data_IF_797577095188
#
_entry.id   IF_797577095188
#
_cell.length_a   1.000
_cell.length_b   1.000
_cell.length_c   1.000
_cell.angle_alpha   90.00
_cell.angle_beta   90.00
_cell.angle_gamma   90.00
#
_symmetry.space_group_name_H-M   'P 1'
#
loop_
_entity.id
_entity.type
_entity.pdbx_description
1 polymer ?
#
# COMPACT_ATOMS: atom_id res chain seq x y z
N UNK A 1 -11.53 10.49 -2.46
CA UNK A 1 -11.86 8.60 -2.61
C UNK A 1 -12.52 8.62 -1.24
N UNK A 2 -13.54 8.18 -1.03
CA UNK A 2 -14.55 8.15 -0.23
C UNK A 2 -15.47 6.96 0.34
N UNK A 3 -15.13 6.08 1.86
CA UNK A 3 -15.68 4.92 1.87
C UNK A 3 -16.36 5.05 3.19
N UNK A 4 -17.35 4.41 3.59
CA UNK A 4 -17.97 4.39 4.57
C UNK A 4 -17.45 3.74 5.37
N UNK A 5 -16.56 2.94 5.55
CA UNK A 5 -16.24 2.28 6.95
C UNK A 5 -14.70 2.12 6.83
N UNK A 6 -14.82 3.39 6.58
CA UNK A 6 -13.15 4.15 6.72
C UNK A 6 -13.44 5.89 6.86
N UNK A 7 -12.62 6.26 8.54
CA UNK A 7 -13.26 7.60 9.09
C UNK A 7 -14.38 8.30 8.92
N UNK A 8 -15.26 6.79 9.32
CA UNK A 8 -16.94 7.50 9.11
C UNK A 8 -17.45 8.35 7.91
N UNK A 9 -16.62 6.87 6.48
CA UNK A 9 -17.06 8.01 5.46
C UNK A 9 -16.45 9.14 4.89
N UNK A 10 -15.72 9.77 5.53
CA UNK A 10 -14.77 11.27 5.31
C UNK A 10 -14.44 11.05 4.03
N UNK A 11 -14.19 12.34 3.37
CA UNK A 11 -13.68 12.03 2.03
C UNK A 11 -11.89 12.01 1.98
N UNK A 12 -11.17 11.62 1.44
CA UNK A 12 -9.73 11.93 1.71
C UNK A 12 -9.16 11.41 -0.05
N UNK A 13 -7.70 12.11 0.45
CA UNK A 13 -7.48 12.05 -1.10
C UNK A 13 -5.44 11.96 -1.60
N UNK A 14 -5.61 10.70 -1.49
CA UNK A 14 -3.85 10.46 -1.73
C UNK A 14 -2.92 11.04 -2.53
N UNK A 15 -3.26 11.87 -3.37
CA UNK A 15 -2.88 12.99 -4.39
C UNK A 15 -2.25 13.95 -3.20
N UNK A 16 -2.91 14.27 -2.50
CA UNK A 16 -2.12 15.98 -1.83
C UNK A 16 -1.31 15.19 -0.56
N UNK A 17 -1.10 14.59 -0.49
CA UNK A 17 0.33 13.44 0.34
C UNK A 17 1.15 12.75 -0.15
N UNK A 18 1.23 13.04 -1.85
CA UNK A 18 2.70 12.94 -2.60
C UNK A 18 3.62 13.34 -2.24
N UNK A 19 4.30 14.42 -2.04
CA UNK A 19 5.36 15.18 -1.39
C UNK A 19 6.24 14.37 -0.37
N UNK A 20 5.04 13.91 0.74
CA UNK A 20 5.68 13.48 1.79
C UNK A 20 5.21 11.95 1.96
N UNK A 21 4.67 11.76 1.28
CA UNK A 21 4.52 9.99 0.57
C UNK A 21 6.16 9.66 -0.09
N UNK A 22 6.20 10.10 -1.34
CA UNK A 22 7.44 10.16 -1.85
C UNK A 22 8.45 10.22 -1.12
N UNK A 23 9.20 10.98 -0.02
CA UNK A 23 9.78 11.24 0.57
C UNK A 23 9.75 10.67 2.11
N UNK A 24 8.79 9.83 2.82
CA UNK A 24 8.48 9.61 3.96
C UNK A 24 8.57 8.24 3.71
N UNK A 25 7.98 7.58 3.25
CA UNK A 25 6.75 6.49 2.70
C UNK A 25 7.75 5.04 2.25
N UNK A 26 9.39 5.26 1.84
CA UNK A 26 9.81 4.48 1.34
C UNK A 26 10.26 3.85 2.84
N UNK A 27 9.57 2.78 3.47
CA UNK A 27 10.36 2.52 4.61
C UNK A 27 10.07 1.02 5.20
N UNK A 28 9.73 0.54 3.62
CA UNK A 28 10.05 -1.52 4.07
C UNK A 28 11.84 -1.67 3.89
N UNK A 29 12.00 -2.78 5.33
CA UNK A 29 13.23 -2.92 5.52
C UNK A 29 13.51 -3.86 4.39
N UNK A 30 14.66 -4.36 3.83
CA UNK A 30 15.40 -5.83 2.62
C UNK A 30 14.62 -7.14 3.01
N UNK A 31 14.58 -7.08 4.79
CA UNK A 31 13.99 -8.12 5.07
C UNK A 31 12.33 -8.48 4.97
N UNK A 32 11.36 -7.88 4.52
CA UNK A 32 10.63 -7.40 3.67
C UNK A 32 10.22 -7.98 2.13
N UNK A 33 11.06 -7.33 1.46
CA UNK A 33 11.83 -7.37 -0.15
C UNK A 33 12.06 -9.37 -0.36
N UNK A 34 12.74 -9.80 0.35
CA UNK A 34 13.35 -11.05 0.62
C UNK A 34 12.20 -11.87 1.05
N UNK A 35 11.90 -11.54 1.44
CA UNK A 35 10.36 -12.72 2.46
C UNK A 35 9.75 -13.14 1.42
N UNK A 36 9.62 -11.94 0.39
CA UNK A 36 8.75 -12.09 -1.18
C UNK A 36 9.69 -12.57 -1.77
N UNK A 37 10.73 -12.27 -2.15
CA UNK A 37 11.25 -13.20 -3.16
C UNK A 37 11.66 -14.99 -2.82
N UNK A 38 12.04 -15.23 -0.96
CA UNK A 38 12.15 -16.20 -0.96
C UNK A 38 11.03 -17.20 -0.78
N UNK A 39 9.93 -16.54 -1.08
CA UNK A 39 8.83 -17.28 -1.83
C UNK A 39 8.42 -17.56 -2.94
N UNK A 40 9.00 -17.27 -3.88
CA UNK A 40 8.73 -17.05 -5.31
C UNK A 40 8.57 -16.11 -6.06
N UNK A 41 7.93 -15.30 -5.29
CA UNK A 41 7.21 -14.11 -5.99
C UNK A 41 8.08 -12.78 -6.24
N UNK A 42 7.62 -12.10 -7.52
CA UNK A 42 8.44 -11.09 -8.37
C UNK A 42 10.31 -10.81 -8.23
N UNK A 43 9.98 -12.38 -8.83
CA UNK A 43 11.37 -12.26 -9.35
C UNK A 43 11.73 -12.47 -10.96
N UNK A 44 12.73 -13.01 -11.19
CA UNK A 44 12.97 -12.64 -12.73
C UNK A 44 12.10 -13.81 -13.71
N UNK A 45 11.55 -13.11 -15.07
CA UNK A 45 10.53 -13.70 -15.67
C UNK A 45 9.18 -13.62 -15.30
N UNK A 46 8.84 -12.90 -14.30
CA UNK A 46 7.68 -12.57 -13.85
C UNK A 46 6.92 -11.22 -14.41
N UNK A 47 5.68 -11.55 -14.78
CA UNK A 47 5.42 -9.58 -14.87
C UNK A 47 4.05 -9.64 -13.58
N UNK A 48 4.44 -8.70 -13.04
CA UNK A 48 3.82 -8.58 -11.83
C UNK A 48 3.22 -7.24 -12.20
N UNK A 49 1.71 -7.18 -11.56
CA UNK A 49 0.89 -5.92 -11.46
C UNK A 49 0.57 -5.42 -9.87
N UNK A 50 0.99 -3.91 -9.36
CA UNK A 50 0.80 -3.88 -8.32
C UNK A 50 0.14 -2.74 -8.65
N UNK A 51 -1.18 -2.93 -7.43
CA UNK A 51 -2.59 -2.45 -7.57
C UNK A 51 -1.93 -1.17 -6.33
N UNK A 52 -2.50 0.17 -6.79
CA UNK A 52 -2.22 1.44 -6.19
C UNK A 52 -1.01 1.65 -5.12
N UNK A 53 -0.19 1.45 -6.58
CA UNK A 53 1.29 1.61 -6.68
C UNK A 53 1.70 2.62 -5.37
N UNK A 54 1.14 3.74 -5.30
CA UNK A 54 1.47 4.97 -4.65
C UNK A 54 2.45 5.78 -5.30
N UNK A 55 3.45 6.28 -5.26
CA UNK A 55 4.96 6.35 -5.46
C UNK A 55 5.83 5.07 -5.71
N UNK A 56 5.43 4.10 -6.51
CA UNK A 56 6.04 3.09 -6.71
C UNK A 56 7.14 2.50 -5.62
N UNK A 57 7.04 2.26 -4.45
CA UNK A 57 7.78 1.93 -3.54
C UNK A 57 8.23 0.34 -3.15
N UNK A 58 7.31 -0.18 -3.75
CA UNK A 58 6.84 -1.76 -4.01
C UNK A 58 7.71 -2.24 -5.26
N UNK A 59 7.63 -1.90 -6.42
CA UNK A 59 8.10 -2.21 -7.71
C UNK A 59 9.52 -1.81 -7.95
N UNK A 60 9.96 -0.23 -7.57
CA UNK A 60 11.29 0.21 -7.39
C UNK A 60 12.06 -0.68 -6.33
N UNK A 61 11.94 -0.56 -5.49
CA UNK A 61 12.61 -1.66 -4.67
C UNK A 61 12.97 -2.85 -4.68
N UNK A 62 11.86 -3.46 -5.66
CA UNK A 62 11.57 -5.24 -6.09
C UNK A 62 12.50 -4.85 -7.79
N UNK A 63 13.27 -4.06 -7.88
CA UNK A 63 13.50 -4.14 -9.84
C UNK A 63 14.42 -4.66 -9.53
N UNK A 64 15.41 -4.91 -8.73
CA UNK A 64 16.77 -4.98 -8.71
C UNK A 64 16.37 -6.83 -9.24
N UNK A 65 15.47 -7.38 -8.66
CA UNK A 65 15.37 -9.11 -8.72
C UNK A 65 14.99 -9.42 -10.16
N UNK A 66 14.41 -8.06 -11.41
CA UNK A 66 14.62 -8.82 -12.42
C UNK A 66 13.31 -9.12 -12.83
N UNK A 67 11.87 -9.07 -12.12
CA UNK A 67 10.26 -8.80 -12.73
C UNK A 67 9.95 -7.68 -13.45
N UNK A 68 8.86 -7.61 -14.58
CA UNK A 68 8.56 -6.56 -15.13
C UNK A 68 7.20 -6.19 -14.41
N UNK A 69 7.65 -4.77 -14.07
CA UNK A 69 6.50 -4.58 -13.13
C UNK A 69 5.27 -3.76 -14.37
N UNK A 70 4.41 -3.60 -13.73
CA UNK A 70 3.05 -2.44 -14.07
C UNK A 70 2.86 -1.85 -12.59
N UNK A 71 2.90 -0.85 -12.59
CA UNK A 71 2.21 0.04 -11.06
C UNK A 71 1.16 1.02 -11.82
N UNK A 72 -0.18 0.40 -10.98
CA UNK A 72 -1.67 1.06 -11.07
C UNK A 72 -1.50 2.18 -10.32
N UNK A 73 -2.50 3.48 -10.13
CA UNK A 73 -2.70 4.18 -9.04
C UNK A 73 -3.88 5.57 -9.55
N UNK A 74 -5.14 5.73 -8.91
CA UNK A 74 -5.75 6.38 -8.91
C UNK A 74 -5.49 7.80 -8.81
N UNK A 75 -4.25 8.19 -8.12
CA UNK A 75 -3.99 9.55 -7.58
C UNK A 75 -2.69 9.57 -8.52
N UNK A 76 -3.00 10.86 -9.68
CA UNK A 76 -1.89 11.30 -10.82
C UNK A 76 -0.54 11.59 -9.76
N UNK A 77 -1.01 12.76 -9.07
CA UNK A 77 0.46 13.22 -8.49
C UNK A 77 1.61 11.99 -7.68
N UNK A 78 0.56 10.89 -7.40
CA UNK A 78 1.40 9.72 -6.99
C UNK A 78 2.20 8.66 -8.19
N UNK A 79 1.10 8.91 -9.27
CA UNK A 79 2.25 7.99 -10.23
C UNK A 79 3.33 9.42 -11.42
N UNK A 80 2.75 10.67 -11.10
CA UNK A 80 4.43 11.53 -11.02
C UNK A 80 5.61 11.04 -10.30
N UNK A 81 5.16 11.16 -9.17
CA UNK A 81 6.53 10.86 -7.93
C UNK A 81 6.87 9.33 -8.32
N UNK A 82 5.93 8.30 -8.34
CA UNK A 82 6.40 7.15 -9.14
C UNK A 82 7.41 6.89 -10.27
N UNK A 83 6.69 7.94 -11.38
CA UNK A 83 7.80 7.76 -12.46
C UNK A 83 9.24 8.68 -12.06
N UNK A 84 9.18 10.01 -11.30
CA UNK A 84 10.26 10.55 -11.41
C UNK A 84 11.03 9.92 -10.49
N UNK A 85 10.69 9.14 -9.86
CA UNK A 85 11.71 7.66 -8.48
C UNK A 85 12.16 7.39 -9.58
N UNK A 86 11.75 6.26 -10.53
CA UNK A 86 12.08 5.30 -11.24
C UNK A 86 12.35 5.61 -12.64
N UNK A 87 12.95 6.93 -12.84
CA UNK A 87 13.68 7.69 -14.03
C UNK A 87 14.78 6.39 -14.85
N UNK A 88 15.54 5.77 -13.88
CA UNK A 88 16.46 4.69 -14.31
C UNK A 88 15.62 3.42 -14.66
N UNK A 89 14.55 2.95 -14.45
CA UNK A 89 13.97 1.97 -13.95
C UNK A 89 13.19 1.37 -15.42
N UNK A 90 12.82 0.68 -15.75
CA UNK A 90 12.01 0.12 -17.51
C UNK A 90 10.75 -0.30 -16.31
N UNK A 91 10.04 0.80 -15.30
CA UNK A 91 8.39 0.32 -14.84
C UNK A 91 7.68 1.14 -15.65
N UNK A 92 6.65 0.07 -15.97
CA UNK A 92 5.30 0.90 -16.60
C UNK A 92 4.34 1.41 -15.68
N UNK A 93 3.83 2.73 -15.38
CA UNK A 93 2.80 3.55 -14.88
C UNK A 93 1.89 3.92 -15.37
N UNK A 94 0.53 3.74 -14.78
CA UNK A 94 -0.88 4.00 -14.97
C UNK A 94 -1.89 4.37 -13.76
N UNK A 95 -2.50 5.88 -14.56
CA UNK A 95 -3.44 6.37 -13.89
C UNK A 95 -4.64 6.25 -13.87
N UNK A 96 -4.88 5.37 -13.34
CA UNK A 96 -6.66 4.78 -13.54
C UNK A 96 -6.92 3.85 -12.16
N UNK A 97 -8.31 4.61 -11.98
CA UNK A 97 -8.95 3.43 -10.77
C UNK A 97 -8.59 1.84 -11.28
N UNK A 98 -8.07 1.10 -10.34
CA UNK A 98 -8.23 -0.29 -10.32
C UNK A 98 -9.11 -0.74 -11.47
N UNK A 99 -10.39 -0.77 -10.54
CA UNK A 99 -11.86 -1.39 -11.22
C UNK A 99 -11.89 -1.28 -12.32
N UNK A 100 -11.49 -0.37 -13.31
CA UNK A 100 -12.01 0.48 -14.74
C UNK A 100 -10.58 -0.19 -15.22
N UNK A 101 -9.85 -0.87 -14.94
CA UNK A 101 -8.70 -1.24 -15.89
C UNK A 101 -9.17 -2.85 -16.32
N UNK A 102 -8.95 -2.90 -18.12
CA UNK A 102 -8.68 -4.49 -18.38
C UNK A 102 -7.18 -5.03 -18.70
N UNK A 103 -6.70 -5.87 -18.75
CA UNK A 103 -5.70 -6.45 -18.98
C UNK A 103 -6.38 -7.69 -19.72
N UNK A 104 -5.54 -8.72 -20.73
CA UNK A 104 -5.61 -9.79 -21.38
C UNK A 104 -5.60 -11.06 -20.01
N UNK A 105 -6.35 -11.61 -20.44
CA UNK A 105 -6.80 -12.73 -19.54
C UNK A 105 -5.10 -13.63 -19.37
N UNK A 106 -4.59 -14.13 -18.23
CA UNK A 106 -3.67 -14.83 -17.97
C UNK A 106 -2.08 -14.11 -18.27
N UNK A 107 -2.58 -12.73 -17.87
CA UNK A 107 -1.13 -11.86 -18.57
C UNK A 107 0.07 -11.96 -17.47
N UNK A 108 -0.57 -11.63 -16.38
CA UNK A 108 0.37 -11.79 -14.89
C UNK A 108 0.57 -13.16 -14.13
N UNK A 109 2.19 -13.26 -13.65
CA UNK A 109 2.49 -13.88 -12.91
C UNK A 109 1.91 -13.98 -11.29
N UNK A 110 2.27 -12.68 -11.06
CA UNK A 110 2.05 -11.77 -9.54
C UNK A 110 1.21 -10.91 -9.75
N UNK A 111 -0.42 -10.69 -9.32
CA UNK A 111 -0.47 -9.23 -8.95
C UNK A 111 -0.69 -8.95 -7.05
N UNK A 112 -0.05 -7.93 -6.70
CA UNK A 112 -0.02 -7.21 -5.61
C UNK A 112 -0.96 -6.17 -5.22
N UNK A 113 -0.90 -6.31 -3.60
CA UNK A 113 -2.09 -5.04 -2.91
C UNK A 113 -0.90 -5.06 -1.77
N UNK A 114 -0.04 -3.92 -1.66
CA UNK A 114 0.56 -3.68 -0.65
C UNK A 114 -0.19 -2.21 0.29
N UNK A 115 -0.82 -2.18 1.46
CA UNK A 115 -1.43 -1.60 2.17
C UNK A 115 -3.01 -0.70 1.83
N UNK A 116 -3.15 -1.46 0.82
CA UNK A 116 -4.07 -1.01 -0.21
C UNK A 116 -5.71 -1.49 -0.07
N UNK A 117 -5.61 -3.14 -0.18
CA UNK A 117 -6.66 -3.73 -0.44
C UNK A 117 -8.11 -3.57 0.45
N UNK A 118 -8.10 -2.92 1.25
CA UNK A 118 -9.20 -2.39 1.88
C UNK A 118 -9.95 -1.24 0.84
N UNK A 119 -9.33 -0.45 0.11
CA UNK A 119 -9.93 0.82 -0.56
C UNK A 119 -10.67 -0.28 -1.84
N UNK A 120 -10.79 -1.19 -1.81
CA UNK A 120 -11.32 -1.99 -3.23
C UNK A 120 -12.27 -2.41 -3.00
N UNK A 121 -13.24 -2.30 -4.39
CA UNK A 121 -14.61 -2.90 -4.39
C UNK A 121 -14.17 -4.39 -4.53
N UNK A 122 -14.65 -5.33 -4.05
CA UNK A 122 -14.00 -6.49 -3.97
C UNK A 122 -14.73 -7.49 -4.65
N UNK A 123 -15.85 -7.16 -5.19
CA UNK A 123 -17.02 -7.85 -5.87
C UNK A 123 -16.35 -7.40 -7.29
N UNK A 124 -15.89 -6.12 -7.95
CA UNK A 124 -15.70 -6.02 -9.04
C UNK A 124 -13.94 -6.36 -9.04
N UNK A 125 -13.08 -6.12 -7.99
CA UNK A 125 -11.79 -6.73 -8.48
C UNK A 125 -11.64 -7.53 -8.50
N UNK A 126 -11.84 -8.85 -7.69
CA UNK A 126 -11.64 -10.23 -7.38
C UNK A 126 -11.70 -11.03 -8.73
N UNK A 127 -12.88 -10.95 -9.37
CA UNK A 127 -13.04 -11.85 -10.56
C UNK A 127 -11.79 -11.40 -11.72
N UNK A 128 -11.93 -9.64 -12.14
CA UNK A 128 -10.74 -9.49 -12.85
C UNK A 128 -9.49 -9.80 -12.13
N UNK A 129 -8.88 -9.99 -11.06
CA UNK A 129 -7.31 -10.16 -10.86
C UNK A 129 -7.28 -11.82 -10.66
N UNK A 130 -8.71 -12.81 -10.86
CA UNK A 130 -8.71 -13.93 -11.04
C UNK A 130 -8.37 -14.26 -12.68
N UNK A 131 -9.42 -13.35 -13.61
CA UNK A 131 -9.25 -13.49 -14.55
C UNK A 131 -7.64 -13.24 -15.70
N UNK A 132 -6.91 -12.19 -14.77
CA UNK A 132 -5.40 -11.57 -15.26
C UNK A 132 -4.48 -12.27 -15.23
N UNK A 133 -4.71 -13.14 -13.86
CA UNK A 133 -3.43 -14.01 -13.27
C UNK A 133 -3.40 -15.55 -13.90
N UNK A 134 -2.30 -15.85 -15.01
CA UNK A 134 -1.86 -17.23 -14.98
C UNK A 134 -2.06 -18.05 -14.48
N UNK A 135 -2.56 -19.25 -14.91
CA UNK A 135 -2.60 -20.80 -14.37
C UNK A 135 -1.47 -20.76 -13.51
N UNK A 136 -2.20 -20.82 -12.41
CA UNK A 136 -0.94 -20.99 -10.87
C UNK A 136 -0.36 -19.42 -10.95
N UNK A 137 -0.94 -18.54 -11.19
CA UNK A 137 -0.41 -17.01 -10.50
C UNK A 137 -0.64 -16.59 -9.34
N UNK A 138 -0.49 -16.10 -8.79
CA UNK A 138 -0.04 -15.48 -6.91
C UNK A 138 -0.72 -14.12 -6.98
N UNK A 139 -2.17 -13.99 -6.09
CA UNK A 139 -2.01 -12.42 -5.42
C UNK A 139 -1.50 -12.55 -3.90
N UNK A 140 -0.97 -11.35 -4.07
CA UNK A 140 -0.70 -10.95 -2.23
C UNK A 140 -1.02 -10.14 -1.95
N UNK A 141 -1.60 -10.02 -0.82
CA UNK A 141 -2.10 -8.95 -0.22
C UNK A 141 -0.85 -8.86 0.87
N UNK A 142 -0.42 -7.53 0.90
CA UNK A 142 0.26 -7.50 1.99
C UNK A 142 -0.13 -6.16 2.87
N UNK A 143 0.64 -5.94 4.51
CA UNK A 143 0.14 -5.17 5.53
C UNK A 143 1.28 -5.09 6.40
N UNK A 144 1.89 -3.74 6.65
CA UNK A 144 2.74 -3.29 7.42
C UNK A 144 2.20 -2.27 8.79
N UNK A 145 1.96 -2.49 9.98
CA UNK A 145 1.34 -1.50 10.53
C UNK A 145 2.59 -1.44 11.91
N UNK A 146 2.09 -0.29 12.65
CA UNK A 146 3.48 -0.27 13.75
C UNK A 146 2.18 -0.68 14.78
N UNK A 147 3.22 -1.20 16.09
CA UNK A 147 2.18 -1.71 17.20
C UNK A 147 2.34 -0.72 18.63
N UNK A 148 0.70 0.49 18.70
CA UNK A 148 1.29 1.40 19.68
C UNK A 148 1.28 0.58 21.18
N UNK A 149 0.68 0.14 20.96
CA UNK A 149 0.46 -0.18 22.69
C UNK A 149 2.03 -1.27 22.91
N UNK A 150 2.80 -1.25 21.82
CA UNK A 150 4.30 -1.77 22.50
C UNK A 150 5.58 -0.70 22.16
N UNK A 151 4.95 0.05 21.68
CA UNK A 151 5.69 1.47 21.06
C UNK A 151 5.34 2.85 21.66
N UNK A 152 5.68 3.33 22.80
CA UNK A 152 5.46 4.62 23.62
C UNK A 152 5.16 5.94 22.36
N UNK A 153 6.34 5.91 21.15
CA UNK A 153 6.20 6.93 19.99
C UNK A 153 5.41 6.61 19.30
N UNK A 154 4.94 5.19 18.96
CA UNK A 154 3.76 5.30 17.63
C UNK A 154 2.58 5.28 18.73
N UNK A 155 2.26 5.16 20.19
CA UNK A 155 0.91 5.32 20.66
C UNK A 155 0.72 7.02 20.63
N UNK A 156 1.79 7.76 21.00
CA UNK A 156 1.69 9.36 21.51
C UNK A 156 1.67 9.72 19.95
N UNK A 157 2.04 9.26 18.86
CA UNK A 157 1.50 10.28 17.47
C UNK A 157 0.54 9.66 17.35
N UNK A 158 -0.11 8.21 17.56
CA UNK A 158 -1.86 8.18 17.32
C UNK A 158 -2.34 8.98 18.01
N UNK A 159 -2.51 9.39 19.89
CA UNK A 159 -3.32 10.51 20.09
C UNK A 159 -2.81 11.84 19.52
N UNK A 160 -1.62 12.15 19.02
CA UNK A 160 -1.51 13.44 18.56
C UNK A 160 -2.39 13.66 17.33
N UNK A 161 -2.43 12.36 16.46
CA UNK A 161 -3.34 12.42 15.28
C UNK A 161 -4.54 12.13 15.45
N UNK A 162 -5.72 11.80 16.81
CA UNK A 162 -6.52 11.66 16.71
C UNK A 162 -7.25 13.18 17.73
N UNK A 163 -5.76 13.86 18.21
CA UNK A 163 -6.45 15.18 18.89
C UNK A 163 -7.07 16.45 17.55
N UNK A 164 -6.27 16.17 16.40
CA UNK A 164 -6.66 16.96 15.16
C UNK A 164 -7.42 16.42 14.50
N UNK A 165 -7.65 14.99 14.10
CA UNK A 165 -8.64 14.12 13.09
C UNK A 165 -8.84 13.54 14.27
N UNK A 166 -10.48 13.63 15.20
CA UNK A 166 -11.05 12.39 15.96
C UNK A 166 -11.43 11.36 14.88
N UNK A 167 -11.88 11.35 13.88
CA UNK A 167 -12.60 10.27 13.35
C UNK A 167 -11.18 9.51 12.95
N UNK A 168 -10.29 9.97 12.35
CA UNK A 168 -9.67 9.03 11.81
C UNK A 168 -9.26 6.99 12.57
N UNK A 169 -9.36 6.37 11.91
CA UNK A 169 -10.16 5.13 11.72
C UNK A 169 -8.19 4.01 12.02
N UNK A 170 -7.64 5.03 11.51
CA UNK A 170 -6.03 3.70 11.33
C UNK A 170 -5.42 3.85 12.82
N UNK A 171 -6.07 3.75 14.13
CA UNK A 171 -5.43 3.65 15.02
C UNK A 171 -5.55 2.21 15.83
N UNK A 172 -4.75 2.12 16.44
CA UNK A 172 -4.54 0.77 17.40
C UNK A 172 -4.44 -0.66 17.04
N UNK A 173 -4.02 -0.70 15.81
CA UNK A 173 -2.74 -1.70 15.53
C UNK A 173 -2.56 -2.67 16.19
N UNK A 174 -2.81 -4.05 16.58
CA UNK A 174 -2.35 -5.25 17.15
C UNK A 174 -1.74 -6.36 16.23
N UNK A 175 -1.48 -7.03 16.60
CA UNK A 175 -0.91 -8.32 16.21
C UNK A 175 -2.68 -9.07 15.95
N UNK A 176 -2.70 -9.58 14.66
CA UNK A 176 -3.52 -10.39 14.34
C UNK A 176 -3.51 -11.30 13.45
N UNK A 177 -4.67 -12.64 14.26
CA UNK A 177 -4.57 -13.85 13.44
C UNK A 177 -5.17 -13.28 11.83
N UNK A 178 -4.39 -14.04 10.35
CA UNK A 178 -4.81 -13.95 9.17
C UNK A 178 -5.95 -14.73 8.98
N UNK A 179 -6.94 -14.32 9.14
CA UNK A 179 -7.88 -14.91 8.67
C UNK A 179 -7.62 -15.44 7.35
N UNK A 180 -8.51 -16.74 7.16
CA UNK A 180 -9.09 -16.92 5.69
C UNK A 180 -10.04 -16.01 5.04
N UNK A 181 -10.33 -15.19 4.18
CA UNK A 181 -11.20 -14.39 3.18
C UNK A 181 -12.20 -14.91 2.95
N UNK A 182 -13.46 -14.34 3.41
CA UNK A 182 -14.62 -15.72 2.74
C UNK A 182 -15.13 -14.90 1.25
N UNK A 183 -14.37 -13.89 0.58
CA UNK A 183 -14.27 -13.72 -0.64
C UNK A 183 -13.58 -14.40 -1.82
N UNK A 184 -12.53 -15.45 -1.23
CA UNK A 184 -12.05 -16.39 -2.07
C UNK A 184 -13.11 -17.29 -2.74
N UNK A 185 -14.02 -17.55 -2.22
CA UNK A 185 -15.17 -18.33 -3.16
C UNK A 185 -14.15 -19.86 -3.80
N UNK A 186 -14.71 -19.52 -5.15
CA UNK A 186 -13.97 -20.72 -6.06
C UNK A 186 -12.79 -20.50 -6.17
N UNK A 187 -12.50 -19.07 -6.35
CA UNK A 187 -11.52 -18.49 -7.50
C UNK A 187 -10.64 -18.48 -6.74
N UNK A 188 -9.96 -18.68 -5.84
CA UNK A 188 -8.79 -18.33 -5.03
C UNK A 188 -8.51 -19.43 -4.32
N UNK A 189 -7.55 -19.76 -3.90
CA UNK A 189 -7.29 -20.49 -2.39
C UNK A 189 -6.07 -20.07 -1.95
N UNK A 190 -5.92 -20.44 -0.34
CA UNK A 190 -4.87 -19.03 0.19
C UNK A 190 -3.30 -20.36 -0.05
N UNK A 191 -2.16 -20.59 0.06
CA UNK A 191 -0.92 -20.80 -0.64
C UNK A 191 -0.12 -20.56 0.32
N UNK A 192 -0.40 -19.47 1.13
CA UNK A 192 0.62 -18.83 2.19
C UNK A 192 -0.32 -17.66 2.70
N UNK A 193 0.15 -18.19 4.60
CA UNK A 193 -0.18 -17.29 5.39
C UNK A 193 1.12 -16.74 6.12
N UNK A 194 1.59 -15.51 6.36
CA UNK A 194 2.83 -15.32 7.06
C UNK A 194 2.88 -13.98 8.05
N UNK A 195 3.06 -13.60 8.91
CA UNK A 195 3.04 -12.86 9.91
C UNK A 195 4.33 -12.77 10.77
N UNK A 196 5.38 -11.42 10.35
CA UNK A 196 6.40 -11.92 11.64
C UNK A 196 6.32 -9.99 11.68
N UNK A 197 7.52 -9.31 12.88
CA UNK A 197 8.04 -8.62 13.33
C UNK A 197 9.17 -8.09 12.55
N UNK A 198 8.89 -6.61 12.28
CA UNK A 198 10.40 -6.26 11.81
C UNK A 198 11.02 -5.01 11.90
N UNK A 199 11.98 -4.85 12.44
CA UNK A 199 12.32 -3.45 13.23
C UNK A 199 12.59 -2.33 11.79
N UNK A 200 12.32 -0.79 12.02
CA UNK A 200 12.12 -0.18 10.73
C UNK A 200 12.43 0.95 11.93
N UNK A 201 13.62 1.73 11.30
CA UNK A 201 14.76 2.42 12.04
C UNK A 201 14.27 4.15 11.58
N UNK A 202 14.13 5.52 12.62
CA UNK A 202 13.23 6.11 11.80
C UNK A 202 14.21 7.12 13.12
N UNK A 203 14.63 8.32 12.32
CA UNK A 203 15.49 9.25 13.38
C UNK A 203 13.83 10.51 13.51
N UNK A 204 13.98 11.39 14.42
CA UNK A 204 12.62 12.13 14.82
C UNK A 204 12.24 12.78 13.59
N UNK A 205 12.39 13.51 12.50
CA UNK A 205 12.32 13.66 11.06
C UNK A 205 11.60 12.71 10.42
N UNK A 206 12.28 11.52 10.35
CA UNK A 206 11.35 10.76 9.41
C UNK A 206 10.04 10.12 9.67
N UNK A 207 10.13 9.83 11.15
CA UNK A 207 9.21 9.58 12.22
C UNK A 207 7.92 10.60 11.29
N UNK A 208 8.28 12.21 12.16
CA UNK A 208 7.20 13.01 11.97
C UNK A 208 6.61 12.87 10.11
N UNK A 209 7.20 12.69 9.44
CA UNK A 209 7.01 13.20 8.28
C UNK A 209 6.63 11.78 7.54
N UNK A 210 6.55 10.40 8.20
CA UNK A 210 5.96 9.25 8.22
C UNK A 210 4.50 9.38 8.38
N UNK A 211 3.92 10.08 9.86
CA UNK A 211 2.74 10.21 10.03
C UNK A 211 2.08 11.30 9.52
N UNK A 212 2.93 12.71 8.91
CA UNK A 212 2.27 13.67 7.95
C UNK A 212 1.66 12.99 7.00
N UNK A 213 2.54 11.77 6.42
CA UNK A 213 2.31 11.00 5.26
C UNK A 213 0.85 10.27 5.30
N UNK A 214 0.08 9.91 6.43
CA UNK A 214 -0.50 8.98 6.89
C UNK A 214 -1.77 9.70 6.66
N UNK A 215 -3.21 8.82 6.39
CA UNK A 215 -4.26 9.07 5.99
C UNK A 215 -4.65 9.92 7.01
N UNK A 216 -4.47 9.65 8.28
CA UNK A 216 -5.07 11.03 9.64
C UNK A 216 -4.73 12.28 9.36
N UNK A 217 -3.40 12.88 8.35
CA UNK A 217 -3.07 14.07 8.49
C UNK A 217 -3.05 14.38 6.87
N UNK A 218 -2.14 14.19 6.07
CA UNK A 218 -2.06 14.53 4.91
C UNK A 218 -2.56 14.39 3.54
N UNK A 219 -3.91 14.19 3.73
CA UNK A 219 -4.78 13.64 2.70
C UNK A 219 -5.90 14.22 2.36
N UNK A 220 -5.79 15.48 3.24
CA UNK A 220 -6.43 16.62 3.08
C UNK A 220 -7.79 16.37 4.26
N UNK A 221 -8.19 15.06 5.29
CA UNK A 221 -8.42 15.05 6.33
C UNK A 221 -8.27 16.18 7.16
N UNK A 222 -7.49 17.37 7.07
CA UNK A 222 -7.37 18.29 7.85
C UNK A 222 -6.96 19.56 6.87
N UNK A 223 -7.19 20.89 7.57
CA UNK A 223 -6.81 21.93 6.26
C UNK A 223 -5.43 22.14 6.42
N UNK A 224 -5.02 23.29 5.77
CA UNK A 224 -3.18 23.45 6.01
C UNK A 224 -2.87 23.81 7.34
N UNK A 225 -3.84 25.14 8.15
CA UNK A 225 -3.51 25.52 9.08
C UNK A 225 -3.32 24.66 10.68
N UNK A 226 -4.40 23.38 9.93
CA UNK A 226 -4.52 22.49 11.11
C UNK A 226 -3.15 21.60 11.24
N UNK A 227 -3.07 21.30 9.97
CA UNK A 227 -1.23 20.69 9.67
C UNK A 227 -0.55 21.40 10.57
N UNK A 228 -0.11 22.90 9.61
CA UNK A 228 0.67 23.72 10.14
C UNK A 228 0.88 23.53 11.93
N UNK A 229 -0.61 23.61 12.54
CA UNK A 229 -0.53 23.51 14.30
C UNK A 229 -0.31 22.21 15.09
N UNK A 230 -0.70 21.32 14.08
CA UNK A 230 0.18 19.66 14.19
C UNK A 230 1.26 19.57 14.44
N UNK A 231 2.18 20.08 13.55
CA UNK A 231 3.83 20.33 13.23
C UNK A 231 3.94 20.37 14.25
#
# INVERSE_FOLDING_TARGET
MKKDNIDFGKEFDWGKASIDYAKYRDIYPDEFYNKIIGLGYCKENQKVLDLATGTGVLPRNMYKFGAKWIGVDIAENQIKYAKLLSKDFDINYIVSPVENLEFEENSFDVVTACQCFMYFDKNILIPKIHKWLKPNGHFLIMFMDWLPYESEIAYKSEELVLKYNPLWSGKGSTRYEIKTPDWLGNMFTVSNKTAFDIDVNFTRDTWHGRIKACRGIGTGALSEKEISKWE
#
